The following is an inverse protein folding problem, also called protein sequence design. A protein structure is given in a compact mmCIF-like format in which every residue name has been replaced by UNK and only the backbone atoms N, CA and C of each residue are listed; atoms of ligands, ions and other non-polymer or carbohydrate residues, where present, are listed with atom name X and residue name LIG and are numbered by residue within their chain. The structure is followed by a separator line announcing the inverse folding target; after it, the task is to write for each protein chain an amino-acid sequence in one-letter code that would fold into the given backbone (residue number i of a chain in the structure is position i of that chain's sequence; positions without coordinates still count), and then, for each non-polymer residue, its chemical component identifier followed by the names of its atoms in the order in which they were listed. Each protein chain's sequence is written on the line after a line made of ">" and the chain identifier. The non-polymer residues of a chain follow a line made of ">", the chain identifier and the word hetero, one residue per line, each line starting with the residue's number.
data_IF_015161459890
#
_entry.id   IF_015161459890
#
_cell.length_a   1.000
_cell.length_b   1.000
_cell.length_c   1.000
_cell.angle_alpha   90.00
_cell.angle_beta   90.00
_cell.angle_gamma   90.00
#
_symmetry.space_group_name_H-M   'P 1'
#
loop_
_entity.id
_entity.type
_entity.pdbx_description
1 polymer ?
#
# COMPACT_ATOMS: atom_id res chain seq x y z
N UNK A 1 -32.96 -34.02 -14.98
CA UNK A 1 -32.08 -33.17 -13.59
C UNK A 1 -33.18 -32.59 -12.63
N UNK A 2 -33.46 -33.17 -11.56
CA UNK A 2 -34.38 -32.37 -10.01
C UNK A 2 -34.13 -30.95 -10.32
N UNK A 3 -34.92 -29.91 -9.51
CA UNK A 3 -34.76 -28.45 -9.57
C UNK A 3 -33.72 -28.38 -8.69
N UNK A 4 -33.15 -29.16 -7.07
CA UNK A 4 -32.09 -28.62 -6.45
C UNK A 4 -30.98 -29.35 -6.82
N UNK A 5 -30.43 -29.99 -7.83
CA UNK A 5 -29.19 -30.26 -8.70
C UNK A 5 -28.69 -28.88 -9.34
N UNK A 6 -29.91 -28.57 -10.04
CA UNK A 6 -29.69 -27.49 -10.71
C UNK A 6 -29.46 -26.32 -9.81
N UNK A 7 -30.11 -25.53 -8.83
CA UNK A 7 -29.70 -24.94 -7.93
C UNK A 7 -28.50 -25.64 -7.11
N UNK A 8 -28.05 -26.62 -6.83
CA UNK A 8 -26.26 -26.51 -6.02
C UNK A 8 -25.57 -26.30 -7.42
N UNK A 9 -25.99 -26.76 -8.59
CA UNK A 9 -24.78 -26.23 -9.77
C UNK A 9 -24.55 -24.75 -9.91
N UNK A 10 -26.08 -24.13 -9.52
CA UNK A 10 -25.58 -22.52 -9.74
C UNK A 10 -24.58 -22.05 -8.77
N UNK A 11 -25.70 -22.47 -7.46
CA UNK A 11 -24.61 -21.83 -6.04
C UNK A 11 -23.06 -22.15 -6.25
N UNK A 12 -22.64 -23.57 -6.63
CA UNK A 12 -21.38 -24.04 -6.69
C UNK A 12 -20.68 -22.88 -7.94
N UNK A 13 -21.12 -22.39 -9.44
CA UNK A 13 -20.56 -21.72 -9.96
C UNK A 13 -20.21 -19.99 -9.65
N UNK A 14 -21.41 -19.75 -8.40
CA UNK A 14 -21.21 -18.42 -8.53
C UNK A 14 -20.16 -18.22 -6.90
N UNK A 15 -19.79 -19.15 -6.44
CA UNK A 15 -18.90 -19.30 -5.19
C UNK A 15 -17.35 -19.68 -6.08
N UNK A 16 -17.25 -20.46 -7.04
CA UNK A 16 -16.01 -20.45 -7.78
C UNK A 16 -15.88 -19.12 -8.61
N UNK A 17 -16.71 -18.51 -9.18
CA UNK A 17 -16.60 -17.44 -9.78
C UNK A 17 -16.13 -16.14 -8.69
N UNK A 18 -16.63 -16.31 -7.60
CA UNK A 18 -16.54 -15.14 -7.09
C UNK A 18 -14.76 -15.29 -5.95
N UNK A 19 -14.88 -16.89 -5.91
CA UNK A 19 -13.38 -17.15 -5.10
C UNK A 19 -12.55 -16.71 -5.92
N UNK A 20 -12.26 -16.80 -7.57
CA UNK A 20 -11.40 -16.54 -8.78
C UNK A 20 -11.35 -15.17 -8.59
N UNK A 21 -12.12 -14.28 -8.21
CA UNK A 21 -12.42 -12.91 -8.73
C UNK A 21 -11.39 -12.65 -7.75
N UNK A 22 -11.45 -13.01 -6.43
CA UNK A 22 -11.11 -12.29 -5.09
C UNK A 22 -9.37 -12.26 -5.20
N UNK A 23 -9.27 -13.90 -5.72
CA UNK A 23 -7.76 -14.43 -5.60
C UNK A 23 -7.17 -13.47 -6.70
N UNK A 24 -7.86 -13.37 -7.74
CA UNK A 24 -6.86 -12.12 -8.86
C UNK A 24 -6.77 -10.91 -8.21
N UNK A 25 -7.65 -10.44 -7.77
CA UNK A 25 -7.98 -9.34 -7.31
C UNK A 25 -6.45 -8.85 -5.79
N UNK A 26 -6.51 -9.83 -5.26
CA UNK A 26 -5.32 -10.08 -4.00
C UNK A 26 -4.06 -10.26 -4.93
N UNK A 27 -4.17 -11.49 -6.16
CA UNK A 27 -2.78 -11.04 -6.89
C UNK A 27 -2.15 -10.13 -7.65
N UNK A 28 -3.06 -8.95 -8.04
CA UNK A 28 -2.91 -7.85 -9.17
C UNK A 28 -2.70 -6.87 -7.85
N UNK A 29 -3.43 -6.83 -6.63
CA UNK A 29 -2.69 -5.67 -5.57
C UNK A 29 -0.82 -6.04 -5.33
N UNK A 30 -1.01 -7.60 -4.57
CA UNK A 30 0.36 -7.72 -4.95
C UNK A 30 1.73 -7.74 -5.73
N UNK A 31 0.89 -8.07 -6.48
CA UNK A 31 2.00 -7.99 -8.31
C UNK A 31 2.01 -6.16 -8.30
N UNK A 32 1.34 -5.11 -7.87
CA UNK A 32 1.59 -4.48 -8.18
C UNK A 32 2.23 -3.11 -7.48
N UNK A 33 2.90 -3.71 -5.81
CA UNK A 33 4.20 -3.63 -4.91
C UNK A 33 5.46 -3.65 -5.74
N UNK A 34 6.15 -2.49 -5.65
CA UNK A 34 7.45 -2.26 -6.19
C UNK A 34 8.46 -1.97 -5.14
N UNK A 35 9.52 -2.22 -5.13
CA UNK A 35 10.67 -1.44 -4.59
C UNK A 35 10.98 -0.14 -4.99
N UNK A 36 10.76 0.95 -4.62
CA UNK A 36 11.17 2.44 -5.13
C UNK A 36 12.12 2.92 -4.10
N UNK A 37 13.11 3.90 -4.35
CA UNK A 37 13.88 4.85 -3.93
C UNK A 37 13.65 6.13 -4.28
N UNK A 38 14.15 6.94 -3.38
CA UNK A 38 14.20 8.61 -4.21
C UNK A 38 13.78 9.54 -3.20
N UNK A 39 13.91 10.82 -3.19
CA UNK A 39 13.54 11.97 -2.99
C UNK A 39 12.11 12.43 -3.03
N UNK A 40 11.31 12.87 -1.92
CA UNK A 40 10.50 12.87 -1.80
C UNK A 40 9.68 13.89 -0.35
N UNK A 41 9.05 14.29 -0.76
CA UNK A 41 8.56 15.36 0.39
C UNK A 41 7.46 14.53 1.07
N UNK A 42 7.39 14.95 2.57
CA UNK A 42 6.71 14.42 3.31
C UNK A 42 5.14 15.56 3.66
N UNK A 43 3.87 15.48 3.25
CA UNK A 43 2.84 16.17 3.33
C UNK A 43 2.13 16.10 4.56
N UNK A 44 1.97 14.51 5.21
CA UNK A 44 1.00 14.69 6.76
C UNK A 44 2.18 13.25 7.34
N UNK A 45 1.30 13.03 8.05
CA UNK A 45 1.63 11.73 9.24
C UNK A 45 0.74 11.73 10.48
N UNK A 46 0.53 10.52 10.54
CA UNK A 46 -0.93 10.37 11.46
C UNK A 46 -0.48 8.49 11.53
N UNK A 47 -1.33 8.48 13.35
CA UNK A 47 -1.26 7.32 13.77
C UNK A 47 -2.58 6.68 13.43
N UNK A 48 -2.69 5.16 13.61
CA UNK A 48 -3.72 4.34 13.27
C UNK A 48 -3.83 3.16 14.06
N UNK A 49 -4.26 3.61 15.31
CA UNK A 49 -4.17 2.76 16.56
C UNK A 49 -2.46 2.28 16.41
N UNK A 50 -1.85 1.12 16.76
CA UNK A 50 -0.80 0.85 17.05
C UNK A 50 0.53 1.33 15.75
N UNK A 51 -0.39 1.79 14.53
CA UNK A 51 0.72 1.43 13.25
C UNK A 51 0.93 3.06 12.94
N UNK A 52 1.83 3.62 12.36
CA UNK A 52 2.55 4.89 12.18
C UNK A 52 2.31 4.86 10.42
N UNK A 53 1.89 6.02 10.15
CA UNK A 53 2.01 6.69 8.69
C UNK A 53 2.59 7.73 8.18
N UNK A 54 2.92 7.64 7.15
CA UNK A 54 3.26 9.02 6.67
C UNK A 54 3.19 9.16 5.02
N UNK A 55 2.59 10.41 4.95
CA UNK A 55 2.23 10.77 3.51
C UNK A 55 3.10 11.47 2.67
N UNK A 56 3.64 10.76 1.66
CA UNK A 56 4.59 11.15 1.12
C UNK A 56 4.40 11.95 -0.56
N UNK A 57 4.94 13.01 -0.78
CA UNK A 57 4.64 13.61 -2.37
C UNK A 57 5.79 13.30 -3.35
N UNK A 58 5.71 12.56 -4.47
CA UNK A 58 6.85 12.29 -5.53
C UNK A 58 7.12 13.66 -6.00
N UNK A 59 8.04 13.64 -6.83
CA UNK A 59 8.43 14.48 -8.15
C UNK A 59 7.17 14.87 -9.12
N UNK A 60 6.48 13.71 -9.34
CA UNK A 60 5.11 13.20 -10.49
C UNK A 60 4.00 14.54 -9.40
N UNK A 61 3.93 15.02 -8.65
CA UNK A 61 2.84 15.14 -7.62
C UNK A 61 2.34 14.03 -7.51
N UNK A 62 2.39 12.94 -7.17
CA UNK A 62 1.41 11.88 -6.70
C UNK A 62 1.77 11.91 -5.39
N UNK A 63 0.64 11.28 -4.45
CA UNK A 63 0.90 11.27 -3.27
C UNK A 63 0.30 9.76 -3.08
N UNK A 64 1.41 8.89 -1.49
CA UNK A 64 1.35 8.01 -1.25
C UNK A 64 1.30 8.11 0.25
N UNK A 65 0.37 6.80 0.75
CA UNK A 65 0.61 6.76 2.28
C UNK A 65 1.57 5.34 2.58
N UNK A 66 2.55 5.79 3.59
CA UNK A 66 3.53 4.39 3.37
C UNK A 66 3.52 4.18 5.37
N UNK A 67 3.18 2.79 5.80
CA UNK A 67 3.65 2.48 6.68
C UNK A 67 4.79 2.57 7.19
N UNK A 68 4.96 2.79 8.74
CA UNK A 68 6.81 2.97 8.87
C UNK A 68 6.57 2.66 10.21
N UNK A 69 7.88 2.29 10.60
CA UNK A 69 8.40 2.43 12.23
C UNK A 69 7.65 3.55 12.97
N UNK A 70 7.69 3.41 14.18
CA UNK A 70 7.62 4.56 15.46
C UNK A 70 8.92 5.66 15.12
N UNK A 71 9.99 4.76 14.82
CA UNK A 71 11.11 5.30 14.87
C UNK A 71 11.76 6.38 13.65
N UNK A 72 10.98 5.69 12.82
CA UNK A 72 10.73 6.53 11.30
C UNK A 72 9.77 7.66 10.75
N UNK A 73 8.85 7.44 11.76
CA UNK A 73 7.57 8.48 12.01
C UNK A 73 7.98 9.66 12.88
N UNK A 74 8.81 9.69 13.98
CA UNK A 74 9.52 10.45 14.98
C UNK A 74 10.26 11.44 14.43
N UNK A 75 11.14 10.65 13.77
CA UNK A 75 12.40 11.07 13.00
C UNK A 75 12.03 12.53 11.73
N UNK A 76 10.78 12.07 11.21
CA UNK A 76 10.02 13.26 10.30
C UNK A 76 9.35 14.07 10.31
N UNK A 77 9.16 15.37 9.40
CA UNK A 77 8.44 16.14 10.18
C UNK A 77 7.79 16.57 8.39
N UNK A 78 6.68 16.83 8.77
CA UNK A 78 5.54 17.36 7.70
C UNK A 78 6.41 18.87 6.87
N UNK A 79 6.64 18.73 5.76
CA UNK A 79 7.34 19.37 4.95
C UNK A 79 9.18 18.98 4.59
N UNK A 80 9.72 18.08 5.09
CA UNK A 80 10.70 17.50 5.23
C UNK A 80 11.33 16.83 3.69
N UNK A 81 11.91 17.24 2.68
CA UNK A 81 12.75 16.42 1.78
C UNK A 81 13.62 15.50 2.48
N UNK A 82 12.92 13.84 1.85
CA UNK A 82 13.79 12.77 2.72
C UNK A 82 14.15 12.07 1.57
N UNK A 83 15.28 11.25 1.36
CA UNK A 83 15.55 10.14 0.68
C UNK A 83 14.78 8.96 1.06
N UNK A 84 13.27 8.20 0.69
CA UNK A 84 12.79 7.65 1.39
C UNK A 84 12.80 5.66 0.03
N UNK A 85 13.39 4.74 0.92
CA UNK A 85 13.28 3.77 0.47
C UNK A 85 12.07 3.00 0.73
N UNK A 86 11.33 2.50 -0.32
CA UNK A 86 9.85 1.92 -0.10
C UNK A 86 9.45 0.91 -0.88
N UNK A 87 8.55 0.24 -0.74
CA UNK A 87 7.88 -0.92 -1.38
C UNK A 87 6.11 0.01 -1.80
N UNK A 88 6.18 0.34 -2.98
CA UNK A 88 4.73 1.10 -2.92
C UNK A 88 3.74 0.46 -4.39
N UNK A 89 2.79 0.72 -4.01
CA UNK A 89 1.89 0.69 -5.33
C UNK A 89 1.35 1.35 -5.94
N UNK A 90 1.45 1.91 -7.12
CA UNK A 90 0.71 2.69 -8.03
C UNK A 90 -0.71 2.67 -7.96
N UNK A 91 -1.27 1.46 -8.03
CA UNK A 91 -2.56 0.92 -7.95
C UNK A 91 -3.46 1.50 -6.90
N UNK A 92 -2.60 1.18 -5.64
CA UNK A 92 -3.42 1.44 -4.47
C UNK A 92 -2.91 2.77 -3.57
N UNK A 93 -1.78 3.63 -3.91
CA UNK A 93 -1.50 4.32 -3.64
C UNK A 93 -1.15 4.51 -2.04
N UNK A 94 -0.67 3.21 -1.63
CA UNK A 94 -0.27 2.84 -0.63
C UNK A 94 1.53 1.67 -0.81
N UNK A 95 2.27 1.89 0.31
CA UNK A 95 3.14 1.40 0.37
C UNK A 95 3.84 1.15 2.16
N UNK A 96 4.85 0.71 2.18
CA UNK A 96 5.89 0.36 3.33
C UNK A 96 7.39 1.20 3.28
N UNK A 97 7.62 1.78 4.04
CA UNK A 97 8.68 2.28 4.28
C UNK A 97 9.72 1.34 5.11
N UNK A 98 11.12 1.40 4.11
CA UNK A 98 11.88 0.43 4.27
C UNK A 98 13.46 0.97 5.20
N UNK A 99 13.36 2.47 4.44
CA UNK A 99 14.33 3.32 4.95
C UNK A 99 14.06 4.76 5.06
N UNK A 100 14.22 5.65 5.75
CA UNK A 100 14.88 7.11 5.52
C UNK A 100 15.79 7.69 5.78
N UNK A 101 16.47 8.46 4.79
CA UNK A 101 17.79 9.07 4.93
C UNK A 101 17.65 10.66 4.91
N UNK A 102 17.70 11.23 5.77
CA UNK A 102 16.98 12.65 6.12
C UNK A 102 18.76 13.26 5.59
N UNK A 103 18.11 14.60 4.84
CA UNK A 103 19.15 15.79 4.26
C UNK A 103 20.20 16.17 5.57
N UNK A 104 19.33 16.26 6.56
CA UNK A 104 20.47 16.69 7.95
C UNK A 104 21.44 15.59 8.53
N UNK A 105 21.88 14.99 8.07
CA UNK A 105 23.26 13.89 8.23
C UNK A 105 24.69 14.64 7.43
N UNK A 106 25.17 15.30 8.15
CA UNK A 106 27.04 15.85 8.01
C UNK A 106 27.37 14.45 8.10
#
# INVERSE_FOLDING_TARGET
>A
MKLYKKLLLAAALVVVVGGCYAAYRVHQVQASYYAMAGEVTVMDKFESGAEHYIVIEEATQQQFTLSCSQEDYDRVHVGDQINCQRHQSIVTHQGEVHSIQSHADP
#
